data_IF_525951443765
#
_entry.id   IF_525951443765
#
_cell.length_a   1.000
_cell.length_b   1.000
_cell.length_c   1.000
_cell.angle_alpha   90.00
_cell.angle_beta   90.00
_cell.angle_gamma   90.00
#
_symmetry.space_group_name_H-M   'P 1'
#
loop_
_entity.id
_entity.type
_entity.pdbx_description
1 polymer ?
#
# COMPACT_ATOMS: atom_id res chain seq x y z
N UNK A 1 8.38 4.59 -15.41
CA UNK A 1 8.03 2.84 -15.04
C UNK A 1 9.69 2.34 -16.10
N UNK A 2 10.18 1.47 -15.21
CA UNK A 2 11.30 0.57 -16.58
C UNK A 2 10.71 0.03 -17.39
N UNK A 3 10.16 0.00 -18.49
CA UNK A 3 10.09 -0.77 -19.21
C UNK A 3 10.80 -1.90 -19.83
N UNK A 4 10.66 -3.30 -19.23
CA UNK A 4 11.30 -4.30 -18.57
C UNK A 4 12.28 -4.70 -20.13
N UNK A 5 10.92 -4.80 -21.56
CA UNK A 5 11.86 -4.86 -22.93
C UNK A 5 10.44 -4.39 -23.87
N UNK A 6 10.42 -3.58 -24.81
CA UNK A 6 9.64 -3.20 -25.39
C UNK A 6 10.33 -4.11 -27.24
N UNK A 7 9.20 -5.10 -27.18
CA UNK A 7 9.51 -6.16 -28.62
C UNK A 7 8.94 -5.44 -29.87
N UNK A 8 9.04 -5.09 -30.71
CA UNK A 8 8.11 -5.02 -32.21
C UNK A 8 8.25 -6.19 -33.28
N UNK A 9 7.36 -7.24 -32.78
CA UNK A 9 7.32 -8.83 -33.39
C UNK A 9 6.25 -8.26 -34.75
N UNK A 10 6.09 -9.60 -35.50
CA UNK A 10 4.89 -10.28 -35.96
C UNK A 10 4.05 -10.80 -35.52
N UNK A 11 3.02 -10.84 -36.01
CA UNK A 11 1.60 -11.80 -35.47
C UNK A 11 2.18 -13.14 -36.04
N UNK A 12 2.55 -14.17 -35.34
CA UNK A 12 2.48 -15.84 -36.18
C UNK A 12 1.52 -16.18 -35.23
N UNK A 13 0.61 -17.59 -36.06
CA UNK A 13 -0.24 -18.34 -35.62
C UNK A 13 -1.86 -17.67 -35.53
N UNK A 14 -2.29 -18.01 -34.32
CA UNK A 14 -4.08 -17.64 -34.13
C UNK A 14 -3.69 -16.02 -34.15
N UNK A 15 -4.49 -15.01 -34.24
CA UNK A 15 -4.97 -14.11 -34.14
C UNK A 15 -4.75 -13.68 -32.83
N UNK A 16 -3.97 -12.26 -32.58
CA UNK A 16 -3.73 -11.93 -30.93
C UNK A 16 -4.62 -10.38 -30.56
N UNK A 17 -5.02 -10.38 -29.32
CA UNK A 17 -6.14 -9.41 -29.21
C UNK A 17 -5.36 -8.45 -28.62
N UNK A 18 -5.61 -7.03 -28.83
CA UNK A 18 -4.70 -5.84 -28.69
C UNK A 18 -5.25 -5.38 -26.63
N UNK A 19 -4.28 -5.12 -25.99
CA UNK A 19 -4.63 -4.90 -24.54
C UNK A 19 -5.68 -3.39 -24.50
N UNK A 20 -5.16 -2.77 -25.29
CA UNK A 20 -5.67 -1.28 -25.18
C UNK A 20 -7.64 -0.94 -26.11
N UNK A 21 -7.49 -1.24 -27.05
CA UNK A 21 -8.75 -1.27 -28.47
C UNK A 21 -9.32 -2.20 -27.94
N UNK A 22 -8.52 -3.82 -27.38
CA UNK A 22 -9.49 -5.11 -27.28
C UNK A 22 -9.57 -5.81 -29.02
N UNK A 23 -9.16 -4.87 -29.82
CA UNK A 23 -9.86 -5.64 -31.39
C UNK A 23 -9.21 -6.20 -31.51
N UNK A 24 -8.66 -7.36 -32.84
CA UNK A 24 -8.06 -8.49 -33.01
C UNK A 24 -6.63 -7.47 -33.46
N UNK A 25 -5.26 -8.20 -33.69
CA UNK A 25 -4.20 -8.17 -34.14
C UNK A 25 -3.91 -9.78 -35.24
N UNK A 26 -3.82 -9.37 -36.15
CA UNK A 26 -4.37 -10.25 -37.68
C UNK A 26 -2.75 -10.99 -37.81
N UNK A 27 -2.72 -12.37 -38.47
CA UNK A 27 -1.98 -13.12 -38.30
C UNK A 27 -1.01 -12.32 -39.31
N UNK A 28 0.53 -12.20 -39.35
CA UNK A 28 1.50 -11.66 -40.01
C UNK A 28 1.10 -9.73 -39.75
N UNK A 29 0.26 -9.33 -39.16
CA UNK A 29 0.40 -8.22 -38.49
C UNK A 29 1.42 -7.58 -37.58
N UNK A 30 2.15 -6.41 -38.02
CA UNK A 30 3.10 -5.69 -37.00
C UNK A 30 2.37 -5.45 -35.69
N UNK A 31 2.94 -5.84 -34.56
CA UNK A 31 2.44 -5.29 -33.18
C UNK A 31 3.93 -5.26 -31.82
N UNK A 32 3.16 -4.17 -31.21
CA UNK A 32 4.31 -4.62 -30.24
C UNK A 32 3.84 -5.77 -29.21
N UNK A 33 5.34 -6.03 -28.12
CA UNK A 33 4.99 -6.83 -27.17
C UNK A 33 5.03 -6.21 -25.97
N UNK A 34 5.07 -5.39 -24.91
CA UNK A 34 5.67 -4.72 -24.15
C UNK A 34 5.31 -5.81 -22.64
N UNK A 35 7.09 -6.28 -22.20
CA UNK A 35 7.07 -6.79 -21.18
C UNK A 35 7.82 -6.10 -20.17
N UNK A 36 6.27 -6.14 -19.07
CA UNK A 36 6.45 -5.40 -18.06
C UNK A 36 7.49 -6.26 -16.91
N UNK A 37 8.71 -5.25 -16.60
CA UNK A 37 9.53 -5.86 -15.41
C UNK A 37 8.75 -5.42 -14.13
N UNK A 38 9.15 -6.78 -13.09
CA UNK A 38 8.29 -6.49 -11.79
C UNK A 38 8.75 -6.74 -10.71
N UNK A 39 7.76 -6.06 -9.87
CA UNK A 39 7.89 -5.62 -8.60
C UNK A 39 8.75 -6.86 -8.11
N UNK A 40 8.91 -6.45 -6.50
CA UNK A 40 9.65 -7.12 -5.63
C UNK A 40 8.56 -8.33 -5.42
N UNK A 41 7.12 -8.28 -5.21
CA UNK A 41 6.18 -9.53 -5.08
C UNK A 41 6.13 -10.43 -6.69
N UNK A 42 6.28 -9.64 -7.50
CA UNK A 42 6.23 -10.99 -8.16
C UNK A 42 7.69 -11.77 -8.66
N UNK A 43 8.74 -11.31 -8.12
CA UNK A 43 10.11 -12.22 -8.03
C UNK A 43 9.48 -12.80 -7.14
N UNK A 44 9.06 -13.30 -6.27
CA UNK A 44 8.92 -14.13 -5.16
C UNK A 44 7.86 -14.65 -5.64
N UNK A 45 6.70 -14.15 -6.42
CA UNK A 45 5.62 -15.58 -6.71
C UNK A 45 6.65 -16.26 -7.67
N UNK A 46 7.28 -15.57 -8.83
CA UNK A 46 8.13 -16.62 -9.60
C UNK A 46 8.95 -17.81 -8.87
N UNK A 47 9.25 -17.42 -8.05
CA UNK A 47 10.33 -17.86 -7.25
C UNK A 47 9.17 -19.30 -6.29
N UNK A 48 8.13 -19.22 -6.06
CA UNK A 48 6.95 -20.12 -5.75
C UNK A 48 6.48 -20.78 -6.87
N UNK A 49 6.26 -20.21 -7.92
CA UNK A 49 5.84 -21.31 -9.21
C UNK A 49 7.10 -21.87 -9.73
N UNK A 50 7.98 -21.72 -9.74
CA UNK A 50 9.33 -22.43 -10.05
C UNK A 50 9.64 -23.51 -8.92
N UNK A 51 9.58 -23.32 -8.18
CA UNK A 51 9.69 -24.19 -6.57
C UNK A 51 8.60 -25.36 -6.39
N UNK A 52 6.94 -24.83 -7.50
CA UNK A 52 5.97 -25.93 -7.61
C UNK A 52 6.43 -26.80 -8.97
N UNK A 53 7.73 -26.35 -9.47
CA UNK A 53 7.53 -26.80 -11.04
C UNK A 53 6.48 -26.30 -12.17
N UNK A 54 5.61 -25.70 -11.68
CA UNK A 54 4.60 -24.63 -13.01
C UNK A 54 5.33 -23.60 -13.72
N UNK A 55 7.10 -23.20 -13.26
CA UNK A 55 7.41 -21.86 -14.11
C UNK A 55 8.76 -22.37 -15.08
N UNK A 56 8.47 -23.00 -16.29
CA UNK A 56 9.46 -23.55 -16.92
C UNK A 56 10.66 -22.68 -17.88
N UNK A 57 10.30 -21.52 -17.74
CA UNK A 57 11.25 -20.40 -18.08
C UNK A 57 11.70 -19.28 -17.52
N UNK A 58 12.30 -18.41 -17.84
CA UNK A 58 12.82 -16.61 -17.05
C UNK A 58 11.76 -16.21 -17.75
N UNK A 59 10.91 -16.27 -18.61
CA UNK A 59 9.45 -15.47 -18.89
C UNK A 59 8.42 -16.05 -18.05
N UNK A 60 8.23 -17.60 -17.54
CA UNK A 60 7.24 -17.49 -16.30
C UNK A 60 7.18 -16.61 -15.70
N UNK A 61 5.82 -16.18 -15.11
CA UNK A 61 5.64 -15.00 -14.70
C UNK A 61 6.15 -13.60 -14.74
N UNK A 62 6.24 -13.22 -16.01
CA UNK A 62 6.53 -11.95 -16.44
C UNK A 62 4.83 -11.71 -17.41
N UNK A 63 4.55 -10.22 -16.68
CA UNK A 63 3.28 -9.51 -17.61
C UNK A 63 3.63 -9.28 -19.00
N UNK A 64 3.13 -9.70 -20.22
CA UNK A 64 3.28 -9.49 -21.45
C UNK A 64 1.94 -9.14 -21.64
N UNK A 65 2.03 -7.54 -22.11
CA UNK A 65 0.91 -6.30 -23.21
C UNK A 65 1.46 -7.22 -24.92
N UNK A 66 -0.09 -7.03 -25.61
CA UNK A 66 0.35 -7.05 -26.47
C UNK A 66 -0.27 -5.95 -27.07
N UNK A 67 0.00 -4.97 -28.09
CA UNK A 67 -0.49 -3.66 -28.43
C UNK A 67 -0.12 -3.69 -30.07
N UNK A 68 -1.34 -2.90 -30.47
CA UNK A 68 -1.39 -2.69 -31.95
C UNK A 68 0.29 -1.39 -32.14
N UNK A 69 0.73 -1.12 -32.95
CA UNK A 69 1.78 -1.03 -33.34
C UNK A 69 1.77 0.97 -33.54
N UNK A 70 0.48 1.37 -33.76
CA UNK A 70 -0.17 2.04 -34.34
C UNK A 70 -1.25 2.56 -32.86
N UNK A 71 -1.43 3.84 -32.56
CA UNK A 71 -1.89 4.73 -31.75
C UNK A 71 -2.01 3.74 -29.95
N UNK A 72 -2.38 2.53 -29.94
CA UNK A 72 -2.31 1.69 -29.13
C UNK A 72 -1.34 1.86 -28.37
N UNK A 73 -0.04 1.46 -28.79
CA UNK A 73 1.28 1.78 -27.59
C UNK A 73 1.60 3.00 -26.74
N UNK A 74 1.07 4.29 -27.97
CA UNK A 74 1.31 5.74 -27.51
C UNK A 74 0.11 6.11 -26.12
N UNK A 75 -0.91 5.52 -26.64
CA UNK A 75 -2.32 5.28 -25.62
C UNK A 75 -1.57 4.92 -24.14
N UNK A 76 -0.95 3.61 -24.48
CA UNK A 76 -0.68 2.41 -23.30
C UNK A 76 0.29 3.48 -22.33
N UNK A 77 1.31 3.97 -23.10
CA UNK A 77 2.29 4.27 -22.48
C UNK A 77 1.66 5.86 -21.42
N UNK A 78 1.28 6.48 -22.19
CA UNK A 78 0.15 7.75 -21.31
C UNK A 78 -0.04 7.18 -20.50
N UNK A 79 -0.70 6.17 -20.55
CA UNK A 79 -2.20 6.06 -19.38
C UNK A 79 -1.20 5.62 -18.25
N UNK A 80 -0.74 4.19 -18.65
CA UNK A 80 0.53 3.76 -17.41
C UNK A 80 1.23 5.34 -16.66
N UNK A 81 2.06 5.93 -17.45
CA UNK A 81 2.64 7.25 -16.82
C UNK A 81 1.36 7.98 -15.64
N UNK A 82 0.03 8.59 -16.22
CA UNK A 82 -0.77 8.83 -15.26
C UNK A 82 -0.29 8.47 -14.18
N UNK A 83 -1.43 6.79 -14.42
CA UNK A 83 -1.57 5.91 -13.39
C UNK A 83 -0.66 5.94 -12.37
N UNK A 84 0.55 5.81 -12.48
CA UNK A 84 1.59 5.89 -11.60
C UNK A 84 1.91 7.25 -10.97
N UNK A 85 1.80 7.87 -11.96
CA UNK A 85 2.16 9.42 -11.34
C UNK A 85 0.53 9.90 -9.93
N UNK A 86 -0.67 9.54 -10.20
CA UNK A 86 -1.74 9.82 -9.41
C UNK A 86 -2.17 8.96 -8.82
N UNK A 87 -1.04 7.46 -8.94
CA UNK A 87 -0.62 6.44 -7.60
C UNK A 87 0.59 6.64 -6.75
N UNK A 88 1.25 7.63 -7.53
CA UNK A 88 2.36 8.40 -6.65
C UNK A 88 1.82 9.37 -5.51
N UNK A 89 0.77 10.18 -6.10
CA UNK A 89 0.48 11.51 -5.36
C UNK A 89 -0.20 10.70 -4.27
N UNK A 90 -1.68 9.72 -4.89
CA UNK A 90 -2.36 9.33 -4.08
C UNK A 90 -1.48 8.18 -2.96
N UNK A 91 -0.80 7.89 -2.96
CA UNK A 91 0.69 6.90 -2.15
C UNK A 91 1.20 7.73 -1.51
N UNK A 92 1.00 8.37 -0.98
CA UNK A 92 1.59 9.06 0.34
C UNK A 92 2.62 7.58 0.82
N UNK A 93 4.05 7.83 0.53
CA UNK A 93 4.98 6.55 0.56
C UNK A 93 4.48 5.97 1.70
N UNK A 94 6.23 5.50 2.56
CA UNK A 94 6.12 5.14 3.87
C UNK A 94 5.61 6.31 4.69
N UNK A 95 4.65 6.61 5.76
CA UNK A 95 4.37 8.20 6.19
C UNK A 95 5.72 9.19 6.29
N UNK A 96 5.34 10.05 6.26
CA UNK A 96 6.52 10.93 7.33
C UNK A 96 6.95 10.32 8.69
N UNK A 97 8.20 10.53 8.64
CA UNK A 97 8.94 10.07 9.90
C UNK A 97 9.26 8.35 10.50
N UNK A 98 8.41 7.60 9.21
CA UNK A 98 8.49 6.07 9.54
C UNK A 98 10.16 5.59 9.00
N UNK A 99 11.28 6.15 8.85
CA UNK A 99 12.73 6.14 8.77
C UNK A 99 12.63 6.96 10.06
N UNK A 100 12.58 7.17 10.64
CA UNK A 100 13.20 7.97 12.12
C UNK A 100 13.05 7.41 13.19
N UNK A 101 12.27 6.24 12.80
CA UNK A 101 12.42 5.34 14.03
C UNK A 101 13.88 4.58 14.40
N UNK A 102 14.38 5.10 15.44
CA UNK A 102 15.72 4.60 16.39
C UNK A 102 15.85 2.64 15.45
N UNK A 103 17.00 2.33 15.66
CA UNK A 103 17.46 1.10 15.25
C UNK A 103 17.31 0.24 16.81
N UNK A 104 16.01 -0.85 16.68
CA UNK A 104 15.42 -1.10 17.83
C UNK A 104 15.75 -3.09 17.27
N UNK A 105 16.04 -3.94 18.10
CA UNK A 105 16.18 -5.28 17.95
C UNK A 105 15.00 -5.88 17.92
N UNK A 106 14.63 -6.79 17.19
CA UNK A 106 13.72 -7.58 16.75
C UNK A 106 12.55 -7.71 17.85
N UNK A 107 12.96 -7.86 19.22
CA UNK A 107 11.98 -8.32 20.13
C UNK A 107 11.53 -6.82 20.96
N UNK A 108 12.30 -5.93 20.74
CA UNK A 108 11.68 -4.47 21.02
C UNK A 108 10.50 -4.09 20.14
N UNK A 109 10.76 -4.24 18.87
CA UNK A 109 10.12 -3.84 17.87
C UNK A 109 8.63 -4.82 17.79
N UNK A 110 8.58 -5.92 18.39
CA UNK A 110 7.21 -6.93 18.86
C UNK A 110 6.57 -5.76 20.12
N UNK A 111 7.13 -5.77 20.82
CA UNK A 111 7.07 -4.93 21.93
C UNK A 111 5.94 -3.89 21.75
N UNK A 112 7.06 -2.69 21.29
CA UNK A 112 6.04 -1.43 20.60
C UNK A 112 5.14 -1.72 19.61
N UNK A 113 4.76 -2.75 18.55
CA UNK A 113 4.38 -3.25 17.95
C UNK A 113 2.62 -3.63 18.85
N UNK A 114 2.33 -4.19 19.71
CA UNK A 114 1.70 -4.72 20.80
C UNK A 114 1.03 -3.27 21.12
N UNK A 115 2.25 -2.57 21.96
CA UNK A 115 1.95 -1.28 22.53
C UNK A 115 1.18 -0.12 21.26
N UNK A 116 1.49 -0.27 20.28
CA UNK A 116 1.09 0.13 19.42
C UNK A 116 -0.54 0.10 19.48
N UNK A 117 -0.41 -1.38 18.83
CA UNK A 117 -2.03 -1.55 18.66
C UNK A 117 -2.86 -1.67 19.74
N UNK A 118 -2.42 -1.87 20.70
CA UNK A 118 -3.35 -1.60 22.26
C UNK A 118 -3.76 -0.24 22.16
N UNK A 119 -2.85 0.92 22.29
CA UNK A 119 -2.92 1.95 22.10
C UNK A 119 -4.35 2.34 20.80
N UNK A 120 -4.08 1.59 19.80
CA UNK A 120 -5.17 2.37 18.69
C UNK A 120 -6.20 1.75 19.08
N UNK A 121 -6.70 0.39 19.67
CA UNK A 121 -7.65 -0.16 20.33
C UNK A 121 -8.21 0.52 21.05
N UNK A 122 -7.71 1.18 22.12
CA UNK A 122 -7.72 2.02 23.25
C UNK A 122 -8.83 3.43 22.26
N UNK A 123 -8.09 4.44 21.67
CA UNK A 123 -8.63 5.21 21.11
C UNK A 123 -9.68 5.13 20.15
N UNK A 124 -9.72 3.58 19.77
CA UNK A 124 -11.54 3.31 19.06
C UNK A 124 -12.44 3.48 20.05
N UNK A 125 -12.15 2.70 21.14
CA UNK A 125 -13.16 2.75 22.35
C UNK A 125 -13.84 3.73 22.78
N UNK A 126 -12.62 4.66 22.99
CA UNK A 126 -12.63 6.10 23.23
C UNK A 126 -14.15 6.86 22.33
N UNK A 127 -13.63 6.42 20.80
CA UNK A 127 -14.37 7.38 20.25
C UNK A 127 -15.56 6.54 20.23
N UNK A 128 -16.08 5.52 20.35
CA UNK A 128 -17.18 5.05 20.97
C UNK A 128 -17.70 4.98 22.20
N UNK A 129 -17.68 5.57 23.44
CA UNK A 129 -18.31 5.84 24.21
C UNK A 129 -18.06 6.69 24.89
N UNK A 130 -19.45 6.52 25.14
CA UNK A 130 -20.00 8.36 25.77
C UNK A 130 -20.60 8.51 27.13
N UNK A 131 -20.55 6.93 28.52
CA UNK A 131 -20.23 7.13 29.65
C UNK A 131 -19.36 7.94 30.21
N UNK A 132 -19.22 9.01 30.89
CA UNK A 132 -17.91 9.58 31.44
C UNK A 132 -17.08 8.46 32.22
N UNK A 133 -17.79 7.84 33.44
CA UNK A 133 -16.93 6.94 33.94
C UNK A 133 -15.68 5.61 33.08
N UNK A 134 -16.46 5.86 32.45
CA UNK A 134 -16.21 4.77 31.50
C UNK A 134 -14.51 5.04 30.46
N UNK A 135 -15.46 6.54 30.14
CA UNK A 135 -14.34 7.47 29.02
C UNK A 135 -12.98 7.66 30.35
N UNK A 136 -13.26 8.18 31.69
CA UNK A 136 -12.23 8.05 32.39
C UNK A 136 -11.07 7.03 32.61
N UNK A 137 -11.61 5.65 32.76
CA UNK A 137 -10.85 4.20 32.75
C UNK A 137 -10.01 4.47 31.33
N UNK A 138 -10.79 4.65 30.10
CA UNK A 138 -9.99 4.40 28.77
C UNK A 138 -9.14 5.31 28.82
N UNK A 139 -9.25 6.90 28.93
CA UNK A 139 -8.07 8.15 28.73
C UNK A 139 -6.86 7.52 30.13
N UNK A 140 -7.43 6.78 31.05
CA UNK A 140 -5.99 6.70 32.13
C UNK A 140 -5.34 5.16 31.44
N UNK A 141 -6.30 4.77 30.66
CA UNK A 141 -5.62 3.26 30.17
C UNK A 141 -4.70 3.98 28.77
N UNK A 142 -5.08 5.03 27.99
CA UNK A 142 -4.66 5.78 26.84
C UNK A 142 -3.15 6.64 27.90
N UNK A 143 -3.04 6.92 29.02
CA UNK A 143 -1.82 7.60 29.39
C UNK A 143 -1.20 6.73 29.71
N UNK A 144 -1.43 5.41 30.38
CA UNK A 144 -0.63 4.52 30.95
C UNK A 144 0.16 3.68 29.63
N UNK A 145 -0.96 3.42 28.59
CA UNK A 145 0.15 2.90 27.27
C UNK A 145 1.20 3.83 26.70
N UNK A 146 0.82 4.83 26.48
CA UNK A 146 2.09 5.99 25.81
C UNK A 146 2.78 5.88 27.22
N UNK A 147 2.78 6.01 28.62
CA UNK A 147 3.89 5.94 29.41
C UNK A 147 4.68 4.89 29.29
N UNK A 148 4.51 3.77 28.95
CA UNK A 148 5.18 2.49 28.36
C UNK A 148 5.50 2.36 26.90
N UNK A 149 5.66 3.30 25.93
CA UNK A 149 6.54 3.84 25.09
C UNK A 149 7.82 4.21 25.12
N UNK A 150 8.74 4.10 24.85
CA UNK A 150 10.08 4.64 24.66
C UNK A 150 9.80 6.16 23.82
N UNK A 151 9.50 5.54 22.95
CA UNK A 151 8.88 6.27 21.47
C UNK A 151 7.82 5.92 21.47
N UNK A 152 7.63 7.71 21.15
CA UNK A 152 5.88 7.81 21.01
C UNK A 152 5.54 7.26 19.63
N UNK A 153 4.18 7.12 19.31
CA UNK A 153 3.27 7.06 18.12
C UNK A 153 3.50 8.17 17.32
N UNK A 154 4.59 8.62 16.49
CA UNK A 154 4.20 9.56 15.42
C UNK A 154 3.01 10.05 14.52
N UNK A 155 2.20 11.03 15.37
CA UNK A 155 0.87 11.57 14.74
C UNK A 155 0.63 11.22 13.48
N UNK A 156 1.50 11.69 12.44
CA UNK A 156 1.07 11.65 11.44
C UNK A 156 1.15 10.56 10.59
N UNK A 157 1.68 9.42 11.65
CA UNK A 157 1.59 7.88 10.61
C UNK A 157 0.27 7.02 11.07
N UNK A 158 -0.69 8.24 11.90
CA UNK A 158 -1.60 7.62 12.59
C UNK A 158 -2.88 7.76 12.21
N UNK A 159 -2.68 7.90 10.67
CA UNK A 159 -3.72 8.79 9.68
C UNK A 159 -5.48 8.51 10.33
N UNK A 160 -5.87 9.62 10.91
CA UNK A 160 -7.07 9.85 10.89
C UNK A 160 -7.84 10.96 10.28
N UNK A 161 -9.36 10.75 10.26
CA UNK A 161 -10.18 11.61 9.43
C UNK A 161 -10.03 13.28 10.84
N UNK A 162 -9.84 14.11 10.13
CA UNK A 162 -9.66 15.88 10.87
C UNK A 162 -10.94 15.72 12.21
N UNK A 163 -12.38 15.12 11.52
CA UNK A 163 -13.37 15.08 12.41
C UNK A 163 -13.27 14.10 13.76
N UNK A 164 -12.45 12.76 13.01
CA UNK A 164 -12.41 11.75 14.48
C UNK A 164 -11.24 12.57 15.53
N UNK A 165 -10.39 13.19 15.14
CA UNK A 165 -8.92 14.28 15.89
C UNK A 165 -10.09 15.18 16.87
N UNK A 166 -10.55 15.62 16.14
CA UNK A 166 -11.38 16.62 16.89
C UNK A 166 -12.05 16.42 18.07
N UNK A 167 -13.09 15.05 17.65
CA UNK A 167 -13.70 14.36 18.81
C UNK A 167 -13.13 13.36 19.99
N UNK A 168 -11.87 13.54 19.43
CA UNK A 168 -11.05 12.14 20.05
C UNK A 168 -10.50 13.67 21.56
N UNK A 169 -9.89 14.65 20.71
CA UNK A 169 -9.37 15.83 22.02
C UNK A 169 -10.43 16.37 22.36
N UNK A 170 -11.83 16.49 22.41
CA UNK A 170 -12.49 16.79 23.10
C UNK A 170 -13.18 15.88 24.27
N UNK A 171 -13.61 14.36 23.95
CA UNK A 171 -13.63 13.16 24.70
C UNK A 171 -12.47 13.44 25.81
N UNK A 172 -11.40 13.43 25.55
CA UNK A 172 -9.65 13.27 26.61
C UNK A 172 -9.96 14.58 27.33
N UNK A 173 -10.28 15.48 26.46
CA UNK A 173 -10.80 17.25 27.55
C UNK A 173 -11.58 17.32 28.90
N UNK A 174 -12.84 16.70 28.49
CA UNK A 174 -13.88 16.31 28.92
C UNK A 174 -13.39 15.46 30.38
N UNK A 175 -12.46 14.50 30.23
CA UNK A 175 -12.26 13.91 31.25
C UNK A 175 -10.99 14.63 32.16
N UNK A 176 -10.10 15.38 31.36
CA UNK A 176 -8.95 15.88 32.06
C UNK A 176 -10.12 16.82 33.48
N UNK A 177 -11.03 17.95 32.61
CA UNK A 177 -11.84 18.43 33.24
C UNK A 177 -12.16 17.96 34.78
N UNK A 178 -12.73 16.84 34.23
CA UNK A 178 -14.10 16.00 35.16
C UNK A 178 -12.46 15.82 36.52
N UNK A 179 -11.63 15.44 36.25
CA UNK A 179 -10.45 14.63 37.15
C UNK A 179 -9.64 16.10 37.91
N UNK A 180 -9.47 17.20 37.35
CA UNK A 180 -9.09 18.62 37.85
C UNK A 180 -10.43 19.14 38.61
N UNK A 181 -11.66 18.97 39.22
CA UNK A 181 -12.86 19.61 39.91
C UNK A 181 -12.64 18.56 41.28
#
# INVERSE_FOLDING_TARGET
MRIGILDVNIKTGKPGQCWVCKESIEVRELHTVVVLRYGKFQKSAFKLAAAQGRARTKKAGLKYRRLHLKDCLATWLIAIHHYRTEARRERKGRPAGSGQLPQMTDEDKLVRYRLVRRRAATLRLILQENNDQRLITLVGRLKSLSAQMEVDVIEDMARRSPSSVRLLNEKIRRVEDAINR
#
